data_IF_403895576081
#
_entry.id   IF_403895576081
#
_cell.length_a   1.000
_cell.length_b   1.000
_cell.length_c   1.000
_cell.angle_alpha   90.00
_cell.angle_beta   90.00
_cell.angle_gamma   90.00
#
_symmetry.space_group_name_H-M   'P 1'
#
loop_
_entity.id
_entity.type
_entity.pdbx_description
1 polymer ?
#
# COMPACT_ATOMS: atom_id res chain seq x y z
N UNK A 1 1.84 -16.55 4.59
CA UNK A 1 0.81 -16.14 5.41
C UNK A 1 -0.37 -16.71 5.09
N UNK A 2 -0.80 -16.71 6.20
CA UNK A 2 -2.40 -17.54 6.49
C UNK A 2 -3.35 -16.37 6.85
N UNK A 3 -4.27 -16.47 6.11
CA UNK A 3 -5.96 -15.64 6.62
C UNK A 3 -6.87 -16.53 7.30
N UNK A 4 -7.01 -15.80 8.54
CA UNK A 4 -7.44 -16.53 9.62
C UNK A 4 -8.70 -16.58 9.15
N UNK A 5 -9.80 -15.86 8.84
CA UNK A 5 -10.67 -15.59 7.88
C UNK A 5 -11.14 -16.48 7.10
N UNK A 6 -10.32 -17.46 6.49
CA UNK A 6 -10.21 -18.47 5.42
C UNK A 6 -10.08 -19.83 5.89
N UNK A 7 -9.72 -19.65 6.59
CA UNK A 7 -9.86 -21.35 8.05
C UNK A 7 -11.33 -21.82 7.73
N UNK A 8 -11.30 -23.26 6.86
CA UNK A 8 -12.92 -23.69 6.84
C UNK A 8 -13.23 -24.92 8.01
N UNK A 9 -12.06 -25.24 8.24
CA UNK A 9 -11.85 -26.72 9.34
C UNK A 9 -10.61 -26.37 9.71
N UNK A 10 -10.31 -26.73 11.67
CA UNK A 10 -9.10 -26.61 12.81
C UNK A 10 -9.32 -28.16 13.01
N UNK A 11 -8.31 -28.86 13.04
CA UNK A 11 -8.15 -29.88 13.90
C UNK A 11 -6.72 -29.96 14.70
N UNK A 12 -7.27 -30.05 15.70
CA UNK A 12 -5.65 -30.29 16.68
C UNK A 12 -4.83 -31.54 16.62
N UNK A 13 -3.73 -31.73 16.09
CA UNK A 13 -3.12 -33.16 16.04
C UNK A 13 -1.72 -32.75 17.03
N UNK A 14 -1.29 -34.14 16.99
CA UNK A 14 -0.06 -34.41 18.06
C UNK A 14 0.93 -34.22 17.66
N UNK A 15 1.05 -33.38 16.12
CA UNK A 15 2.43 -33.34 15.86
C UNK A 15 2.70 -32.01 16.68
N UNK A 16 4.13 -31.96 17.10
CA UNK A 16 4.89 -30.98 18.10
C UNK A 16 5.50 -29.58 16.97
N UNK A 17 5.43 -28.71 16.97
CA UNK A 17 6.54 -27.58 16.61
C UNK A 17 7.39 -26.89 16.82
N UNK A 18 8.57 -26.86 16.96
CA UNK A 18 9.48 -26.08 17.17
C UNK A 18 9.35 -24.29 16.65
N UNK A 19 8.89 -23.36 18.08
CA UNK A 19 8.88 -21.50 17.81
C UNK A 19 10.59 -21.67 16.78
N UNK A 20 10.90 -20.66 15.69
CA UNK A 20 12.64 -20.42 15.56
C UNK A 20 12.96 -19.59 16.71
N UNK A 21 13.77 -20.39 17.22
CA UNK A 21 14.33 -19.08 18.74
C UNK A 21 14.55 -18.16 18.17
N UNK A 22 15.07 -17.82 17.32
CA UNK A 22 15.31 -16.03 16.73
C UNK A 22 14.42 -15.39 16.05
N UNK A 23 13.09 -15.72 15.79
CA UNK A 23 12.10 -15.12 15.10
C UNK A 23 11.74 -14.14 15.96
N UNK A 24 11.93 -12.93 14.97
CA UNK A 24 11.61 -10.98 15.79
C UNK A 24 10.52 -10.97 14.78
N UNK A 25 9.13 -10.89 14.99
CA UNK A 25 7.76 -10.48 14.18
C UNK A 25 8.27 -8.87 13.59
N UNK A 26 8.75 -7.64 14.38
CA UNK A 26 8.54 -6.56 14.45
C UNK A 26 10.27 -6.52 13.26
N UNK A 27 11.20 -7.41 13.67
CA UNK A 27 12.45 -7.08 12.57
C UNK A 27 12.01 -7.62 10.96
N UNK A 28 10.91 -8.68 11.28
CA UNK A 28 10.53 -9.38 9.62
C UNK A 28 9.77 -8.50 8.98
N UNK A 29 8.95 -7.54 9.45
CA UNK A 29 8.00 -6.39 8.56
C UNK A 29 8.27 -5.06 9.00
N UNK A 30 9.92 -4.97 9.56
CA UNK A 30 10.12 -3.41 9.93
C UNK A 30 10.32 -2.95 8.45
N UNK A 31 10.61 -3.28 7.22
CA UNK A 31 10.39 -2.68 5.90
C UNK A 31 9.83 -2.95 4.85
N UNK A 32 8.40 -3.58 5.60
CA UNK A 32 7.24 -3.18 4.57
C UNK A 32 6.21 -2.43 5.35
N UNK A 33 5.60 -1.96 4.36
CA UNK A 33 4.08 -0.98 4.96
C UNK A 33 2.88 -1.97 4.50
N UNK A 34 2.52 -2.67 5.50
CA UNK A 34 1.75 -3.63 5.96
C UNK A 34 1.97 -5.05 6.01
N UNK A 35 1.16 -6.39 5.72
CA UNK A 35 1.42 -7.64 5.58
C UNK A 35 1.75 -8.26 4.36
N UNK A 36 1.69 -7.84 3.60
CA UNK A 36 2.50 -8.38 1.85
C UNK A 36 3.64 -8.57 1.72
N UNK A 37 4.05 -9.49 2.05
CA UNK A 37 5.59 -9.56 1.97
C UNK A 37 5.73 -10.40 0.73
N UNK A 38 6.87 -10.42 -0.22
CA UNK A 38 7.58 -10.82 -1.40
C UNK A 38 6.64 -10.60 -2.71
N UNK A 39 7.32 -9.43 -3.14
CA UNK A 39 6.71 -8.66 -4.06
C UNK A 39 7.88 -9.03 -4.86
N UNK A 40 8.53 -9.96 -5.85
CA UNK A 40 9.59 -10.35 -6.44
C UNK A 40 10.25 -8.95 -7.53
N UNK A 41 9.40 -8.13 -7.40
CA UNK A 41 9.74 -6.48 -8.66
C UNK A 41 10.45 -5.77 -7.67
N UNK A 42 10.57 -5.39 -5.87
CA UNK A 42 10.71 -5.07 -5.04
C UNK A 42 11.69 -5.47 -3.99
N UNK A 43 12.91 -4.25 -3.93
CA UNK A 43 13.92 -4.44 -2.64
C UNK A 43 13.53 -3.60 -1.56
N UNK A 44 14.23 -3.31 -0.42
CA UNK A 44 14.25 -2.39 0.50
C UNK A 44 15.17 -1.03 -0.54
N UNK A 45 14.56 0.10 -0.42
CA UNK A 45 15.14 0.94 -1.99
C UNK A 45 14.65 2.55 -1.35
N UNK A 46 15.29 3.38 -1.40
CA UNK A 46 14.52 4.81 -1.01
C UNK A 46 13.01 5.53 -1.77
N UNK A 47 12.25 5.76 -1.76
CA UNK A 47 11.14 6.22 -2.07
C UNK A 47 11.23 7.47 -1.71
N UNK A 48 10.55 8.59 -2.64
CA UNK A 48 10.81 9.94 -2.26
C UNK A 48 9.17 10.20 -2.79
N UNK A 49 8.39 10.93 -1.94
CA UNK A 49 6.86 11.16 -2.36
C UNK A 49 6.77 12.97 -2.24
N UNK A 50 6.21 13.29 -3.72
CA UNK A 50 5.78 15.01 -3.31
C UNK A 50 4.08 14.77 -3.05
N UNK A 51 3.79 15.65 -1.90
CA UNK A 51 2.55 15.39 -0.81
C UNK A 51 2.14 16.40 -1.56
N UNK A 52 0.64 17.16 -1.49
CA UNK A 52 -0.02 18.37 -1.35
C UNK A 52 0.57 19.15 0.38
N UNK A 53 -0.14 19.66 0.29
CA UNK A 53 -0.25 20.61 1.57
C UNK A 53 -0.97 20.00 2.50
N UNK A 54 -2.37 19.74 2.02
CA UNK A 54 -3.50 19.31 2.74
C UNK A 54 -3.33 18.11 3.89
N UNK A 55 -2.88 16.97 2.67
CA UNK A 55 -2.60 15.69 2.69
C UNK A 55 -0.92 15.46 3.79
N UNK A 56 -0.04 16.28 3.60
CA UNK A 56 1.17 16.50 4.48
C UNK A 56 0.67 16.46 5.57
N UNK A 57 -0.26 17.11 6.31
CA UNK A 57 -0.45 17.25 7.66
C UNK A 57 -1.27 16.34 8.13
N UNK A 58 -1.79 15.05 7.63
CA UNK A 58 -1.99 13.76 8.02
C UNK A 58 -0.85 12.85 8.12
N UNK A 59 0.15 12.90 7.40
CA UNK A 59 1.22 12.19 7.32
C UNK A 59 2.21 12.58 8.42
N UNK A 60 2.31 13.67 8.79
CA UNK A 60 2.88 14.11 9.98
C UNK A 60 2.29 13.68 10.92
N UNK A 61 1.01 13.21 11.33
CA UNK A 61 0.65 12.86 12.34
C UNK A 61 0.16 11.69 12.38
N UNK A 62 0.42 10.96 11.13
CA UNK A 62 0.35 9.37 11.16
C UNK A 62 1.32 8.64 10.06
N UNK A 63 2.35 8.75 10.17
CA UNK A 63 3.55 8.43 9.22
C UNK A 63 2.92 7.02 8.76
N UNK A 64 3.17 6.80 7.33
CA UNK A 64 3.28 5.61 6.82
C UNK A 64 4.21 4.36 7.24
N UNK A 65 5.07 4.96 7.58
CA UNK A 65 6.56 3.88 7.85
C UNK A 65 7.46 4.74 8.97
N UNK A 66 7.85 3.90 9.83
CA UNK A 66 8.96 4.67 11.01
C UNK A 66 10.14 5.16 10.31
N UNK A 67 10.27 4.95 8.71
CA UNK A 67 11.79 5.43 8.36
C UNK A 67 11.50 7.04 7.91
N UNK A 68 9.81 7.27 7.21
CA UNK A 68 9.58 8.63 7.45
C UNK A 68 9.87 9.94 7.37
N UNK A 69 11.22 10.24 6.21
CA UNK A 69 11.32 12.05 6.77
C UNK A 69 11.01 12.72 6.28
N UNK A 70 10.23 13.58 6.03
CA UNK A 70 10.53 14.96 5.86
C UNK A 70 11.29 15.75 5.43
N UNK A 71 11.70 16.03 4.03
CA UNK A 71 13.28 16.40 3.75
C UNK A 71 13.15 18.16 3.02
N UNK A 72 12.09 18.40 2.58
CA UNK A 72 11.59 19.41 1.84
C UNK A 72 9.81 20.03 2.17
N UNK A 73 9.49 21.21 3.11
CA UNK A 73 8.08 21.79 2.58
C UNK A 73 8.07 23.29 2.40
N UNK A 74 6.85 23.42 1.64
CA UNK A 74 6.78 24.89 1.34
C UNK A 74 4.94 25.25 1.65
N UNK A 75 4.30 25.99 1.16
CA UNK A 75 2.99 26.38 0.96
C UNK A 75 2.16 25.05 0.31
N UNK A 76 2.80 24.72 -0.66
CA UNK A 76 1.87 23.93 -1.92
C UNK A 76 2.07 22.62 -1.76
N UNK A 77 3.46 22.23 -0.94
CA UNK A 77 3.56 20.94 -0.68
C UNK A 77 4.69 20.37 0.21
N UNK A 78 4.80 19.07 0.07
CA UNK A 78 5.57 18.61 0.93
C UNK A 78 6.80 17.51 0.33
N UNK A 79 8.05 17.30 0.67
CA UNK A 79 8.28 16.09 0.27
C UNK A 79 8.77 15.26 1.08
N UNK A 80 8.33 13.78 1.25
CA UNK A 80 8.73 12.55 2.25
C UNK A 80 9.14 11.97 1.92
N UNK A 81 10.38 11.11 2.66
CA UNK A 81 11.26 10.28 2.34
C UNK A 81 11.51 8.98 2.75
N UNK A 82 11.40 7.61 2.12
CA UNK A 82 11.13 6.34 3.12
C UNK A 82 12.41 5.75 2.26
N UNK A 83 12.50 4.60 3.67
CA UNK A 83 13.19 3.53 3.26
C UNK A 83 12.21 2.23 3.78
N UNK A 84 12.06 1.42 2.41
CA UNK A 84 10.99 0.51 2.72
C UNK A 84 11.15 -0.33 1.22
N UNK A 85 10.51 -1.69 0.84
CA UNK A 85 9.83 -2.25 0.08
C UNK A 85 8.74 -1.62 -0.37
N UNK A 86 8.44 -0.99 -1.48
CA UNK A 86 7.38 -0.67 -1.84
C UNK A 86 6.42 -1.21 -2.23
N UNK A 87 5.75 -2.54 -1.10
CA UNK A 87 5.43 -4.01 -1.59
C UNK A 87 3.83 -3.38 -1.94
N UNK A 88 2.79 -4.36 -2.66
CA UNK A 88 1.40 -4.15 -3.32
C UNK A 88 0.75 -3.38 -1.98
N UNK A 89 0.65 -3.79 -0.36
CA UNK A 89 -0.27 -2.36 0.05
C UNK A 89 0.45 -1.53 0.49
N UNK A 90 1.19 -0.81 0.15
CA UNK A 90 2.42 0.89 -0.07
C UNK A 90 1.59 0.68 -1.63
N UNK A 91 1.81 0.09 -2.61
CA UNK A 91 1.05 0.67 -3.62
C UNK A 91 -0.24 1.46 -3.51
N UNK A 92 -1.35 0.19 -2.63
CA UNK A 92 -2.32 0.18 -2.47
C UNK A 92 -2.76 1.91 -1.82
N UNK A 93 -1.65 1.65 -0.46
CA UNK A 93 -2.02 3.11 -0.11
C UNK A 93 -1.40 4.63 -0.83
N UNK A 94 -0.74 4.29 -1.77
CA UNK A 94 -0.51 5.84 -2.80
C UNK A 94 -1.58 5.90 -3.45
N UNK A 95 -2.06 4.88 -4.23
CA UNK A 95 -3.20 4.94 -4.93
C UNK A 95 -4.62 5.50 -4.30
N UNK A 96 -5.05 4.97 -3.08
CA UNK A 96 -5.08 5.89 -2.14
C UNK A 96 -5.77 7.21 -2.28
N UNK A 97 -4.37 7.59 -1.66
CA UNK A 97 -4.67 9.26 -1.96
C UNK A 97 -4.63 10.40 -3.31
N UNK A 98 -4.83 9.58 -4.42
CA UNK A 98 -5.09 10.10 -5.43
C UNK A 98 -3.94 10.77 -5.89
N UNK A 99 -4.83 12.10 -6.09
CA UNK A 99 -3.83 13.34 -6.91
C UNK A 99 -3.24 13.80 -5.98
N UNK A 100 -3.51 13.89 -4.72
CA UNK A 100 -3.05 14.39 -3.31
C UNK A 100 -0.98 14.01 -3.27
N UNK A 101 -0.79 12.74 -3.67
CA UNK A 101 0.55 12.03 -3.99
C UNK A 101 0.96 11.91 -5.03
N UNK A 102 2.47 11.66 -5.59
CA UNK A 102 2.83 11.68 -6.46
C UNK A 102 4.47 11.27 -5.75
N UNK A 103 4.41 10.29 -6.69
CA UNK A 103 5.95 9.44 -6.57
C UNK A 103 7.24 10.07 -7.20
N UNK A 104 8.16 10.48 -6.43
CA UNK A 104 9.41 11.24 -7.55
C UNK A 104 10.17 9.75 -7.82
N UNK A 105 10.42 9.08 -7.10
CA UNK A 105 11.40 8.23 -6.82
C UNK A 105 10.85 6.77 -6.02
N UNK A 106 11.20 5.51 -7.01
CA UNK A 106 12.28 5.13 -7.42
C UNK A 106 11.61 5.46 -9.03
N UNK A 107 11.91 5.00 -10.05
CA UNK A 107 10.87 5.00 -11.52
C UNK A 107 10.18 3.72 -11.96
N UNK A 108 10.34 2.93 -11.20
CA UNK A 108 9.70 1.80 -11.53
C UNK A 108 8.27 2.12 -10.84
N UNK A 109 8.57 2.24 -9.22
CA UNK A 109 7.48 2.32 -8.48
C UNK A 109 6.44 3.43 -9.35
N UNK A 110 6.94 4.69 -10.25
CA UNK A 110 6.36 5.63 -9.95
C UNK A 110 5.53 5.08 -11.64
N UNK A 111 5.99 4.22 -12.73
CA UNK A 111 5.58 3.69 -13.76
C UNK A 111 4.04 2.84 -13.56
N UNK A 112 4.53 1.96 -12.43
CA UNK A 112 3.54 0.90 -12.30
C UNK A 112 2.39 1.84 -11.68
N UNK A 113 2.77 2.70 -10.60
CA UNK A 113 1.64 3.49 -10.40
C UNK A 113 0.80 4.21 -11.52
N UNK A 114 1.10 4.98 -12.20
CA UNK A 114 0.77 6.14 -13.65
C UNK A 114 -0.02 4.84 -13.97
N UNK A 115 0.41 3.20 -14.52
CA UNK A 115 -0.10 2.16 -15.43
C UNK A 115 -1.01 1.66 -14.65
N UNK A 116 -1.15 1.58 -13.42
CA UNK A 116 -2.64 1.71 -12.63
C UNK A 116 -3.51 2.68 -12.31
N UNK A 117 -3.60 4.17 -12.31
CA UNK A 117 -4.18 4.95 -12.25
C UNK A 117 -5.00 5.03 -13.85
N UNK A 118 -3.78 5.03 -14.74
CA UNK A 118 -4.45 5.08 -16.09
C UNK A 118 -5.52 3.88 -16.79
N UNK A 119 -5.56 2.84 -16.31
CA UNK A 119 -6.32 1.88 -16.13
C UNK A 119 -8.01 1.85 -15.38
N UNK A 120 -7.38 2.48 -13.96
CA UNK A 120 -8.55 3.05 -13.47
C UNK A 120 -9.52 4.35 -14.05
N UNK A 121 -8.70 4.86 -14.73
CA UNK A 121 -9.21 6.38 -15.75
C UNK A 121 -10.27 5.29 -16.76
N UNK A 122 -9.51 4.57 -17.54
CA UNK A 122 -10.78 4.00 -18.80
C UNK A 122 -11.51 3.13 -18.12
N UNK A 123 -11.46 2.36 -17.16
CA UNK A 123 -12.81 1.81 -16.55
C UNK A 123 -13.42 2.23 -16.35
N UNK A 124 -13.25 3.36 -15.79
CA UNK A 124 -14.20 4.85 -15.28
C UNK A 124 -14.55 6.21 -16.43
N UNK A 125 -14.03 5.54 -17.39
CA UNK A 125 -14.62 6.49 -18.50
C UNK A 125 -15.73 5.64 -19.56
N UNK A 126 -15.70 4.32 -19.27
CA UNK A 126 -16.56 3.44 -20.58
C UNK A 126 -17.51 3.83 -20.19
N UNK A 127 -18.52 4.74 -20.69
CA UNK A 127 -19.99 4.73 -19.92
C UNK A 127 -21.30 3.72 -20.99
N UNK A 128 -20.46 2.49 -20.85
CA UNK A 128 -21.08 1.67 -21.74
C UNK A 128 -22.22 1.29 -21.00
N UNK A 129 -22.17 1.03 -19.08
CA UNK A 129 -22.30 0.29 -18.53
C UNK A 129 -23.09 0.80 -17.46
N UNK A 130 -22.34 1.92 -17.13
CA UNK A 130 -23.00 2.78 -15.97
C UNK A 130 -24.45 3.71 -16.20
N UNK A 131 -24.85 3.79 -16.97
CA UNK A 131 -26.49 4.44 -17.08
C UNK A 131 -27.43 3.20 -17.37
N UNK A 132 -27.16 1.93 -17.61
CA UNK A 132 -27.75 1.11 -17.49
C UNK A 132 -28.17 -0.29 -16.34
N UNK A 133 -27.06 0.11 -15.27
CA UNK A 133 -27.10 -0.47 -14.36
C UNK A 133 -27.71 -0.65 -13.29
N UNK A 134 -28.95 -1.61 -13.57
CA UNK A 134 -30.26 -1.87 -12.30
C UNK A 134 -29.26 -2.55 -10.56
N UNK A 135 -29.68 -1.58 -10.08
CA UNK A 135 -29.43 -2.66 -8.55
C UNK A 135 -30.44 -3.61 -8.17
N UNK A 136 -29.96 -5.21 -7.64
CA UNK A 136 -30.56 -5.88 -7.45
C UNK A 136 -31.28 -5.73 -5.96
N UNK A 137 -32.42 -5.02 -5.80
CA UNK A 137 -33.01 -5.51 -4.23
C UNK A 137 -32.74 -6.29 -3.56
N UNK A 138 -31.71 -6.51 -2.48
CA UNK A 138 -31.70 -8.20 -1.78
C UNK A 138 -33.06 -7.99 -0.41
N UNK A 139 -33.81 -8.97 -0.60
CA UNK A 139 -34.91 -9.08 0.07
C UNK A 139 -33.71 -9.48 0.86
N UNK A 140 -34.35 -8.71 2.82
CA UNK A 140 -33.72 -9.67 3.85
C UNK A 140 -34.53 -10.79 4.46
#
# INVERSE_FOLDING_TARGET
IYALDRIKALEPTERKFKLPKKFNAEKFFEDYYGIIIGDEDFEVEPVALKVDSWQSKYLRTLPLHHTQVEVERNEEFSIFEYRLCPSFDFQQKLLSMGDSAGVLAPVLLKDILRKKAEKTANNNASAGMGSQYKFKVYKK
#
